data_IF_896340711656
#
_entry.id   IF_896340711656
#
_cell.length_a   1.000
_cell.length_b   1.000
_cell.length_c   1.000
_cell.angle_alpha   90.00
_cell.angle_beta   90.00
_cell.angle_gamma   90.00
#
_symmetry.space_group_name_H-M   'P 1'
#
loop_
_entity.id
_entity.type
_entity.pdbx_description
1 polymer ?
#
# COMPACT_ATOMS: atom_id res chain seq x y z
N UNK A 1 0.11 -31.96 7.49
CA UNK A 1 1.25 -32.39 7.09
C UNK A 1 1.42 -31.16 5.55
N UNK A 2 0.56 -30.67 4.89
CA UNK A 2 0.38 -29.78 3.61
C UNK A 2 1.28 -28.36 3.90
N UNK A 3 1.10 -28.18 5.26
CA UNK A 3 0.85 -26.67 5.27
C UNK A 3 1.80 -25.85 5.84
N UNK A 4 3.01 -27.31 6.65
CA UNK A 4 3.59 -26.99 7.46
C UNK A 4 5.12 -26.72 6.52
N UNK A 5 4.86 -27.57 4.72
CA UNK A 5 5.92 -27.69 3.73
C UNK A 5 5.26 -26.21 3.07
N UNK A 6 4.35 -25.83 2.51
CA UNK A 6 4.38 -24.67 2.31
C UNK A 6 5.28 -23.55 2.83
N UNK A 7 5.18 -22.99 4.25
CA UNK A 7 5.52 -22.73 5.04
C UNK A 7 7.17 -22.85 4.97
N UNK A 8 7.59 -23.42 4.93
CA UNK A 8 9.09 -23.78 4.36
C UNK A 8 9.36 -23.76 3.69
N UNK A 9 8.84 -24.27 2.40
CA UNK A 9 9.27 -23.81 0.86
C UNK A 9 9.49 -22.24 1.02
N UNK A 10 8.47 -21.18 1.53
CA UNK A 10 8.45 -19.81 1.41
C UNK A 10 9.85 -19.59 2.43
N UNK A 11 9.81 -19.75 3.39
CA UNK A 11 11.11 -20.08 4.42
C UNK A 11 12.44 -19.48 3.03
N UNK A 12 12.55 -20.74 3.01
CA UNK A 12 13.61 -21.55 2.27
C UNK A 12 13.78 -20.59 0.58
N UNK A 13 12.85 -20.32 -0.17
CA UNK A 13 12.50 -19.28 -1.00
C UNK A 13 13.53 -18.16 -0.82
N UNK A 14 13.12 -17.45 0.70
CA UNK A 14 13.44 -16.22 1.44
C UNK A 14 14.72 -16.14 1.56
N UNK A 15 15.61 -17.18 2.23
CA UNK A 15 16.86 -17.36 2.16
C UNK A 15 17.34 -17.63 1.07
N UNK A 16 17.07 -18.04 0.00
CA UNK A 16 17.95 -18.41 -1.26
C UNK A 16 18.44 -16.96 -1.92
N UNK A 17 17.14 -16.00 -2.33
CA UNK A 17 16.86 -14.94 -2.35
C UNK A 17 17.61 -13.63 -1.61
N UNK A 18 17.71 -13.80 -0.63
CA UNK A 18 18.38 -13.19 0.61
C UNK A 18 17.64 -12.14 0.67
N UNK A 19 16.24 -12.28 0.63
CA UNK A 19 15.12 -11.60 1.34
C UNK A 19 15.25 -11.77 2.58
N UNK A 20 16.14 -10.81 3.25
CA UNK A 20 16.04 -10.60 4.62
C UNK A 20 15.74 -9.08 5.62
N UNK A 21 15.15 -9.35 7.09
CA UNK A 21 15.05 -7.95 7.54
C UNK A 21 16.29 -7.98 8.62
N UNK A 22 16.64 -6.62 9.06
CA UNK A 22 17.62 -6.46 10.23
C UNK A 22 17.47 -7.69 11.69
N UNK A 23 15.84 -7.98 11.97
CA UNK A 23 15.44 -7.87 13.00
C UNK A 23 14.71 -9.29 12.71
N UNK A 24 15.40 -10.41 12.47
CA UNK A 24 15.53 -11.84 12.30
C UNK A 24 15.53 -12.54 14.15
N UNK A 25 14.32 -13.27 14.01
CA UNK A 25 14.13 -13.64 15.09
C UNK A 25 14.78 -15.40 15.32
N UNK A 26 15.74 -15.62 16.36
CA UNK A 26 16.40 -16.75 16.86
C UNK A 26 15.53 -17.77 16.23
N UNK A 27 15.45 -18.72 16.00
CA UNK A 27 15.19 -19.94 15.13
C UNK A 27 16.02 -21.35 16.11
N UNK A 28 15.37 -22.23 16.98
CA UNK A 28 16.22 -23.34 17.59
C UNK A 28 16.93 -23.56 16.30
N UNK A 29 16.51 -24.24 15.08
CA UNK A 29 16.48 -24.72 13.42
C UNK A 29 18.15 -23.97 12.86
N UNK A 30 18.28 -22.88 12.97
CA UNK A 30 19.45 -21.94 12.43
C UNK A 30 18.77 -21.43 11.15
N UNK A 31 17.37 -21.49 11.02
CA UNK A 31 16.96 -20.96 9.54
C UNK A 31 16.69 -19.92 9.81
N UNK A 32 16.73 -18.54 9.10
CA UNK A 32 16.20 -17.25 9.40
C UNK A 32 15.49 -16.82 9.00
N UNK A 33 14.35 -17.39 9.64
CA UNK A 33 12.73 -16.70 9.23
C UNK A 33 13.12 -15.09 8.93
N UNK A 34 12.68 -14.44 7.98
CA UNK A 34 12.49 -13.19 8.15
C UNK A 34 11.03 -12.55 7.94
N UNK A 35 10.00 -13.05 7.47
CA UNK A 35 8.81 -13.06 8.06
C UNK A 35 7.98 -14.23 8.67
N UNK A 36 6.71 -13.71 9.42
CA UNK A 36 5.79 -14.29 10.07
C UNK A 36 5.06 -15.02 9.23
N UNK A 37 5.00 -16.18 8.55
CA UNK A 37 4.03 -16.59 7.01
C UNK A 37 2.92 -17.56 7.48
N UNK A 38 1.77 -17.34 6.88
CA UNK A 38 0.64 -18.53 7.50
C UNK A 38 0.92 -19.35 6.54
N UNK A 39 0.25 -20.60 7.50
CA UNK A 39 0.25 -21.62 6.95
C UNK A 39 -0.74 -21.64 5.66
N UNK A 40 -1.68 -20.88 5.72
CA UNK A 40 -2.82 -21.13 4.93
C UNK A 40 -3.07 -19.37 4.59
N UNK A 41 -3.28 -19.76 3.26
CA UNK A 41 -3.53 -18.37 2.46
C UNK A 41 -5.00 -17.62 2.84
N UNK A 42 -5.17 -16.58 3.09
CA UNK A 42 -6.54 -15.94 2.99
C UNK A 42 -7.14 -15.81 1.85
N UNK A 43 -8.28 -16.97 1.67
CA UNK A 43 -8.80 -17.37 0.77
C UNK A 43 -10.30 -16.05 0.42
N UNK A 44 -10.49 -15.49 -0.77
CA UNK A 44 -11.32 -14.64 -1.00
C UNK A 44 -12.24 -14.91 -2.02
N UNK A 45 -13.60 -14.95 -1.92
CA UNK A 45 -14.54 -15.15 -3.33
C UNK A 45 -14.11 -14.52 -4.11
N UNK A 46 -14.40 -15.05 -5.46
CA UNK A 46 -14.78 -14.08 -6.66
C UNK A 46 -14.88 -13.28 -6.58
N UNK A 47 -16.50 -12.79 -5.68
CA UNK A 47 -16.83 -11.43 -5.75
C UNK A 47 -16.15 -10.29 -5.27
N UNK A 48 -15.37 -11.06 -4.13
CA UNK A 48 -14.51 -9.92 -3.23
C UNK A 48 -13.25 -9.85 -4.65
N UNK A 49 -12.72 -10.44 -5.12
CA UNK A 49 -11.95 -10.38 -6.20
C UNK A 49 -12.12 -9.11 -6.60
N UNK A 50 -13.44 -9.32 -7.72
CA UNK A 50 -13.84 -8.31 -8.68
C UNK A 50 -14.47 -6.78 -7.40
N UNK A 51 -14.89 -6.81 -6.31
CA UNK A 51 -14.96 -5.71 -5.74
C UNK A 51 -13.38 -5.02 -5.59
N UNK A 52 -12.28 -5.59 -5.43
CA UNK A 52 -11.04 -4.85 -5.10
C UNK A 52 -10.44 -4.50 -6.26
N UNK A 53 -10.63 -5.26 -7.81
CA UNK A 53 -10.24 -5.08 -8.76
C UNK A 53 -10.96 -3.68 -9.26
N UNK A 54 -12.29 -3.44 -8.97
CA UNK A 54 -12.99 -2.14 -9.16
C UNK A 54 -12.80 -0.63 -8.39
N UNK A 55 -12.58 -1.23 -7.24
CA UNK A 55 -12.00 -0.49 -5.82
C UNK A 55 -10.54 0.41 -6.74
N UNK A 56 -9.98 -0.20 -7.25
CA UNK A 56 -8.66 0.05 -7.49
C UNK A 56 -8.89 1.42 -8.53
N UNK A 57 -9.86 1.31 -9.05
CA UNK A 57 -10.17 2.53 -10.43
C UNK A 57 -10.82 3.61 -9.54
N UNK A 58 -11.89 3.49 -8.53
CA UNK A 58 -12.36 4.21 -7.72
C UNK A 58 -11.38 5.27 -6.72
N UNK A 59 -10.45 4.35 -6.23
CA UNK A 59 -9.81 4.93 -5.44
C UNK A 59 -8.84 6.25 -6.24
N UNK A 60 -8.27 5.86 -7.38
CA UNK A 60 -7.18 6.40 -8.23
C UNK A 60 -8.20 7.47 -8.91
N UNK A 61 -9.43 7.51 -8.89
CA UNK A 61 -10.43 8.98 -8.93
C UNK A 61 -10.52 9.28 -7.89
N UNK A 62 -10.66 9.24 -6.79
CA UNK A 62 -10.24 9.81 -5.67
C UNK A 62 -9.17 10.54 -5.33
N UNK A 63 -8.12 10.07 -5.95
CA UNK A 63 -6.96 10.60 -5.87
C UNK A 63 -7.20 12.06 -6.74
N UNK A 64 -7.16 11.87 -7.85
CA UNK A 64 -7.82 13.22 -8.62
C UNK A 64 -8.68 14.18 -7.88
N UNK A 65 -9.81 13.54 -7.62
CA UNK A 65 -11.03 14.74 -6.92
C UNK A 65 -10.21 15.74 -5.82
N UNK A 66 -8.93 14.41 -5.11
CA UNK A 66 -8.39 15.26 -3.65
C UNK A 66 -7.18 16.33 -4.08
N UNK A 67 -6.78 15.71 -5.19
CA UNK A 67 -5.49 17.32 -5.72
C UNK A 67 -6.66 17.98 -6.28
N UNK A 68 -7.80 17.92 -7.23
CA UNK A 68 -8.18 18.94 -7.71
C UNK A 68 -9.09 19.75 -6.44
N UNK A 69 -9.24 19.41 -5.44
CA UNK A 69 -10.12 19.95 -4.24
C UNK A 69 -8.99 20.64 -3.19
N UNK A 70 -7.51 19.82 -3.40
CA UNK A 70 -6.78 20.90 -2.87
C UNK A 70 -6.28 22.36 -3.31
N UNK A 71 -6.08 22.37 -4.91
CA UNK A 71 -5.64 23.05 -5.46
C UNK A 71 -7.05 24.12 -5.73
N UNK A 72 -8.10 23.87 -5.48
CA UNK A 72 -9.32 25.03 -5.04
C UNK A 72 -9.23 25.64 -3.92
N UNK A 73 -8.91 24.84 -3.10
CA UNK A 73 -8.68 25.62 -1.70
C UNK A 73 -7.41 26.35 -1.56
N UNK A 74 -6.08 26.16 -2.52
CA UNK A 74 -5.37 27.34 -2.55
C UNK A 74 -6.07 28.49 -2.92
N UNK A 75 -6.63 28.33 -3.67
CA UNK A 75 -7.32 29.41 -4.77
C UNK A 75 -8.18 30.20 -3.85
N UNK A 76 -8.73 29.53 -2.98
CA UNK A 76 -10.08 30.32 -2.48
C UNK A 76 -11.09 29.72 -2.38
N UNK A 77 -11.36 29.02 -3.67
CA UNK A 77 -12.57 28.45 -4.30
C UNK A 77 -13.32 26.84 -3.70
N UNK A 78 -12.36 26.44 -2.63
CA UNK A 78 -13.02 25.47 -1.94
C UNK A 78 -12.82 26.02 -0.57
N UNK A 79 -13.04 25.13 0.85
CA UNK A 79 -12.57 25.80 2.08
C UNK A 79 -11.38 25.45 2.70
N UNK A 80 -10.77 26.80 3.04
CA UNK A 80 -9.17 26.87 3.18
C UNK A 80 -8.43 25.92 4.28
N UNK A 81 -9.77 25.13 4.85
CA UNK A 81 -9.38 23.91 5.88
C UNK A 81 -8.86 22.95 5.22
N UNK A 82 -9.14 22.48 3.88
CA UNK A 82 -8.28 21.08 3.09
C UNK A 82 -6.86 21.92 2.89
N UNK A 83 -6.32 22.70 2.27
CA UNK A 83 -5.14 23.09 2.20
C UNK A 83 -4.24 23.07 3.52
N UNK A 84 -5.16 23.86 4.29
CA UNK A 84 -4.29 24.39 5.68
C UNK A 84 -3.68 22.57 6.18
N UNK A 85 -4.36 21.65 6.23
CA UNK A 85 -4.37 20.85 6.58
C UNK A 85 -3.04 19.45 5.61
N UNK A 86 -3.28 19.70 4.83
CA UNK A 86 -2.60 19.09 3.61
C UNK A 86 -0.94 19.77 3.32
N UNK A 87 -1.23 21.11 4.41
CA UNK A 87 0.11 21.58 3.80
C UNK A 87 1.44 21.48 5.81
N UNK A 88 0.27 20.89 6.82
CA UNK A 88 0.60 21.42 8.09
C UNK A 88 1.89 20.31 8.13
N UNK A 89 3.01 20.80 8.48
CA UNK A 89 4.24 19.93 8.78
C UNK A 89 5.24 20.10 7.85
N UNK A 90 4.77 19.97 6.21
CA UNK A 90 5.40 20.50 5.48
C UNK A 90 6.71 21.86 4.95
N UNK A 91 8.00 21.58 4.87
CA UNK A 91 8.54 22.74 4.46
C UNK A 91 8.01 23.42 3.35
N UNK A 92 8.38 24.84 3.33
CA UNK A 92 7.93 25.64 2.31
C UNK A 92 8.73 24.83 1.04
N UNK A 93 9.24 24.25 0.74
CA UNK A 93 9.91 24.69 -0.33
C UNK A 93 9.41 23.03 -1.03
N UNK A 94 9.12 22.41 -0.44
CA UNK A 94 7.77 20.66 -0.57
C UNK A 94 6.48 21.45 -0.94
N UNK A 95 5.81 22.25 -0.58
CA UNK A 95 4.85 23.62 -0.42
C UNK A 95 5.25 23.87 -2.32
N UNK A 96 6.08 24.88 -2.54
CA UNK A 96 6.63 25.39 -3.42
C UNK A 96 6.08 24.65 -4.47
N UNK A 97 6.69 23.12 -4.48
CA UNK A 97 7.01 22.03 -5.40
C UNK A 97 5.74 21.70 -6.32
N UNK A 98 4.94 21.23 -4.79
CA UNK A 98 3.54 20.94 -5.07
C UNK A 98 2.43 22.11 -5.72
N UNK A 99 2.48 22.92 -5.76
CA UNK A 99 1.90 23.90 -6.68
C UNK A 99 2.77 24.32 -8.08
N UNK A 100 3.84 23.65 -8.65
CA UNK A 100 4.61 24.02 -9.36
C UNK A 100 3.82 23.88 -10.69
N UNK A 101 3.48 24.53 -12.08
CA UNK A 101 3.09 23.98 -13.02
C UNK A 101 3.21 22.69 -13.65
N UNK A 102 4.75 22.24 -13.61
CA UNK A 102 5.58 21.47 -13.72
C UNK A 102 4.50 20.17 -13.24
N UNK A 103 3.95 19.73 -12.11
CA UNK A 103 3.49 18.76 -11.00
C UNK A 103 2.03 19.05 -11.30
N UNK A 104 1.38 20.06 -12.03
CA UNK A 104 -0.10 19.90 -12.20
C UNK A 104 -0.70 18.64 -13.12
N UNK A 105 -1.64 18.35 -12.44
CA UNK A 105 -2.47 16.99 -12.39
C UNK A 105 -1.57 15.60 -12.37
N UNK A 106 -0.50 15.92 -11.83
CA UNK A 106 0.25 14.45 -11.64
C UNK A 106 0.18 13.89 -10.70
N UNK A 107 -0.50 12.80 -10.39
CA UNK A 107 -1.26 12.17 -9.76
C UNK A 107 -0.44 10.39 -9.79
N UNK A 108 -0.29 9.81 -8.97
CA UNK A 108 0.42 8.75 -8.55
C UNK A 108 -0.05 7.45 -9.28
N UNK A 109 0.88 6.94 -9.99
CA UNK A 109 0.96 5.79 -10.71
C UNK A 109 0.12 4.45 -10.07
N UNK A 110 1.13 4.57 -9.09
CA UNK A 110 0.69 3.65 -8.07
C UNK A 110 0.10 3.59 -6.55
N UNK A 111 -0.96 3.23 -6.52
CA UNK A 111 -1.36 3.06 -4.83
C UNK A 111 -1.31 1.68 -4.51
N UNK A 112 -1.42 1.70 -3.46
CA UNK A 112 -1.56 0.98 -1.86
C UNK A 112 -2.45 1.25 -0.72
N UNK A 113 -3.52 0.36 -1.03
CA UNK A 113 -4.62 0.36 -0.23
C UNK A 113 -4.62 -0.19 1.22
N UNK A 114 -4.92 0.42 1.84
CA UNK A 114 -4.35 -0.59 3.02
C UNK A 114 -6.00 -0.93 3.62
N UNK A 115 -6.68 -1.82 3.21
CA UNK A 115 -8.01 -2.89 3.47
C UNK A 115 -8.39 -3.29 3.81
N UNK A 116 -9.12 -2.83 5.49
CA UNK A 116 -10.22 -4.06 6.10
C UNK A 116 -11.17 -4.89 5.29
N UNK A 117 -11.65 -6.18 5.64
CA UNK A 117 -12.68 -6.87 5.23
C UNK A 117 -13.55 -7.00 6.41
N UNK A 118 -14.77 -6.21 6.41
CA UNK A 118 -15.54 -6.05 7.33
C UNK A 118 -17.06 -7.41 7.13
N UNK A 119 -17.79 -7.40 8.04
CA UNK A 119 -19.38 -7.84 8.27
C UNK A 119 -20.00 -6.76 6.64
N UNK A 120 -19.31 -5.75 6.82
CA UNK A 120 -20.26 -4.84 5.76
C UNK A 120 -19.73 -4.98 4.10
N UNK A 121 -18.51 -5.57 4.05
CA UNK A 121 -17.49 -5.60 2.89
C UNK A 121 -16.16 -4.83 3.32
N UNK A 122 -15.61 -4.53 2.31
CA UNK A 122 -14.36 -3.64 2.24
C UNK A 122 -14.41 -2.39 2.85
N UNK A 123 -12.99 -2.14 3.43
CA UNK A 123 -13.18 -0.39 3.85
C UNK A 123 -11.83 -0.38 3.89
N UNK A 124 -11.14 0.94 3.05
CA UNK A 124 -9.82 1.33 3.17
C UNK A 124 -9.57 2.28 4.41
N UNK A 125 -8.40 1.33 4.93
CA UNK A 125 -7.92 2.58 6.54
C UNK A 125 -7.13 3.78 5.96
N UNK A 126 -6.07 3.32 4.71
CA UNK A 126 -4.99 4.33 4.47
C UNK A 126 -4.98 4.19 2.62
N UNK A 127 -4.52 5.22 2.24
CA UNK A 127 -4.18 5.18 0.80
C UNK A 127 -2.78 5.82 1.24
N UNK A 128 -1.50 4.45 0.51
CA UNK A 128 -0.27 4.98 0.55
C UNK A 128 -0.31 5.12 -1.04
N UNK A 129 0.33 6.23 -1.48
CA UNK A 129 0.96 6.66 -2.47
C UNK A 129 2.60 6.45 -2.72
N UNK A 130 3.18 6.40 -2.07
CA UNK A 130 4.57 6.06 -2.26
C UNK A 130 5.00 4.56 -1.99
N UNK A 131 3.92 3.66 -2.20
CA UNK A 131 4.28 2.36 -1.87
C UNK A 131 5.66 1.78 -2.12
N UNK A 132 6.29 1.04 -0.57
CA UNK A 132 6.84 0.08 -1.05
C UNK A 132 6.35 -1.31 -1.10
N UNK A 133 7.30 -2.64 -0.71
CA UNK A 133 6.84 -3.95 -1.01
C UNK A 133 6.13 -4.71 -2.29
N UNK A 134 6.08 -3.73 -3.25
CA UNK A 134 5.49 -4.40 -4.44
C UNK A 134 6.56 -5.76 -5.11
N UNK A 135 7.52 -5.57 -4.78
CA UNK A 135 8.74 -6.89 -5.60
C UNK A 135 8.76 -8.33 -4.73
N UNK A 136 8.78 -7.77 -3.18
CA UNK A 136 7.91 -9.13 -2.09
C UNK A 136 6.90 -9.67 -2.60
N UNK A 137 5.94 -8.55 -2.74
CA UNK A 137 4.08 -9.54 -3.09
C UNK A 137 4.44 -10.24 -4.13
N UNK A 138 5.41 -9.95 -5.52
CA UNK A 138 5.33 -10.38 -6.39
C UNK A 138 6.11 -11.63 -6.45
N UNK A 139 7.34 -11.64 -5.28
CA UNK A 139 8.38 -12.77 -5.39
C UNK A 139 7.15 -13.75 -4.04
N UNK A 140 6.28 -13.61 -3.25
CA UNK A 140 5.21 -14.01 -2.96
C UNK A 140 4.67 -14.86 -4.04
N UNK A 141 4.10 -14.29 -5.11
CA UNK A 141 3.10 -14.64 -6.03
C UNK A 141 3.68 -16.15 -6.68
N UNK A 142 4.98 -15.97 -6.94
CA UNK A 142 6.14 -17.27 -7.82
C UNK A 142 6.17 -18.45 -6.44
N UNK A 143 6.19 -18.59 -5.49
CA UNK A 143 6.48 -19.29 -4.39
C UNK A 143 5.57 -20.11 -3.91
#
# INVERSE_FOLDING_TARGET
MHTIEACQRIDAALGHARIIRPQARPNPAALFASFRISPIPYFITQRQAQELQQMGQHLHKFYIAMDKLYQLSKRGEAPPFVARHLDAGKPDWLLTLAQADAYKDQIPVIIRPDLLLTAAGWRATELDSVPGSMGLLGFFEQV
#
